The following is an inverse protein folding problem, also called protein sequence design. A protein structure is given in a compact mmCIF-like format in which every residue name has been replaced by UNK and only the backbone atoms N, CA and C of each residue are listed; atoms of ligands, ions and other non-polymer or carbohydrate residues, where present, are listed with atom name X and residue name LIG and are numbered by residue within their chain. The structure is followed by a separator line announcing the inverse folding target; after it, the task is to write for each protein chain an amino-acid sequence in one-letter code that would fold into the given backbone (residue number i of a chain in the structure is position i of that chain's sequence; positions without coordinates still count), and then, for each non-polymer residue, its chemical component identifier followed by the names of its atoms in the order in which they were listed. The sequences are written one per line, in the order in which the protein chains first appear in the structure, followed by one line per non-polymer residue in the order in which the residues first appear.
data_IF_851175684872
#
_entry.id   IF_851175684872
#
_cell.length_a   1.000
_cell.length_b   1.000
_cell.length_c   1.000
_cell.angle_alpha   90.00
_cell.angle_beta   90.00
_cell.angle_gamma   90.00
#
_symmetry.space_group_name_H-M   'P 1'
#
loop_
_entity.id
_entity.type
_entity.pdbx_description
1 polymer ?
#
# COMPACT_ATOMS: atom_id res chain seq x y z
N UNK A 1 32.07 -12.86 -22.10
CA UNK A 1 32.33 -11.69 -21.34
C UNK A 1 31.29 -11.44 -20.62
N UNK A 2 30.55 -11.50 -19.25
CA UNK A 2 29.58 -11.29 -18.80
C UNK A 2 29.37 -9.43 -19.03
N UNK A 3 27.67 -9.74 -19.41
CA UNK A 3 27.39 -8.20 -19.51
C UNK A 3 26.88 -7.23 -18.67
N UNK A 4 27.44 -6.26 -18.83
CA UNK A 4 27.26 -5.40 -17.31
C UNK A 4 26.43 -4.08 -17.56
N UNK A 5 25.51 -3.95 -16.90
CA UNK A 5 24.57 -2.52 -17.06
C UNK A 5 24.14 -2.10 -15.48
N UNK A 6 23.55 -1.38 -15.43
CA UNK A 6 22.98 -0.26 -14.19
C UNK A 6 21.91 -1.52 -14.29
N UNK A 7 21.23 -1.27 -12.68
CA UNK A 7 20.01 -1.76 -12.19
C UNK A 7 18.94 -1.22 -12.96
N UNK A 8 18.95 0.43 -13.54
CA UNK A 8 18.10 1.24 -13.95
C UNK A 8 17.68 0.48 -15.19
N UNK A 9 18.88 0.31 -15.78
CA UNK A 9 19.03 0.04 -17.60
C UNK A 9 18.04 -1.99 -17.27
N UNK A 10 18.26 -2.19 -16.44
CA UNK A 10 17.86 -4.03 -16.36
C UNK A 10 16.64 -3.82 -15.99
N UNK A 11 16.05 -2.95 -15.23
CA UNK A 11 14.43 -2.22 -14.93
C UNK A 11 13.93 -2.04 -16.11
N UNK A 12 14.29 -1.00 -17.02
CA UNK A 12 14.22 -0.29 -18.14
C UNK A 12 13.76 -2.00 -18.98
N UNK A 13 14.97 -2.56 -19.41
CA UNK A 13 15.18 -3.69 -20.34
C UNK A 13 13.95 -5.11 -20.02
N UNK A 14 13.90 -5.25 -18.81
CA UNK A 14 13.04 -6.15 -18.12
C UNK A 14 11.47 -5.73 -18.87
N UNK A 15 11.28 -4.72 -18.00
CA UNK A 15 10.14 -3.90 -18.15
C UNK A 15 9.48 -3.85 -20.05
N UNK A 16 10.75 -3.88 -20.54
CA UNK A 16 10.74 -3.54 -22.21
C UNK A 16 10.36 -5.47 -23.08
N UNK A 17 10.83 -6.34 -22.29
CA UNK A 17 10.96 -7.34 -22.84
C UNK A 17 9.50 -7.74 -22.24
N UNK A 18 9.15 -8.12 -21.09
CA UNK A 18 7.43 -8.29 -21.06
C UNK A 18 6.80 -7.70 -21.84
N UNK A 19 6.45 -6.86 -22.64
CA UNK A 19 5.53 -5.95 -23.44
C UNK A 19 5.83 -7.08 -24.64
N UNK A 20 7.16 -6.48 -25.33
CA UNK A 20 7.84 -7.71 -26.09
C UNK A 20 7.67 -8.93 -26.41
N UNK A 21 7.79 -10.13 -25.87
CA UNK A 21 7.39 -11.43 -25.68
C UNK A 21 5.78 -11.39 -25.78
N UNK A 22 4.82 -10.75 -24.60
CA UNK A 22 3.48 -10.72 -24.74
C UNK A 22 3.12 -10.21 -26.48
N UNK A 23 3.43 -9.48 -27.03
CA UNK A 23 3.52 -8.65 -28.22
C UNK A 23 3.38 -10.02 -29.40
N UNK A 24 4.57 -10.79 -28.80
CA UNK A 24 5.27 -11.99 -30.01
C UNK A 24 4.05 -13.27 -29.66
N UNK A 25 4.17 -13.26 -28.20
CA UNK A 25 2.71 -14.13 -28.16
C UNK A 25 1.34 -14.63 -29.07
N UNK A 26 1.14 -13.40 -28.86
CA UNK A 26 -0.29 -12.94 -29.32
C UNK A 26 -0.24 -13.13 -31.03
N UNK A 27 1.18 -12.42 -31.62
CA UNK A 27 0.99 -12.46 -33.13
C UNK A 27 1.62 -13.93 -33.37
N UNK A 28 1.96 -14.97 -32.73
CA UNK A 28 2.62 -16.30 -32.77
C UNK A 28 1.58 -16.70 -33.75
N UNK A 29 1.66 -17.67 -34.61
CA UNK A 29 0.87 -19.13 -34.82
C UNK A 29 1.88 -20.20 -35.11
N UNK A 30 1.47 -21.37 -34.13
CA UNK A 30 2.62 -22.75 -34.04
C UNK A 30 1.69 -23.54 -34.16
N UNK A 31 0.81 -23.86 -34.59
CA UNK A 31 -0.46 -24.65 -35.21
C UNK A 31 -1.41 -24.30 -35.85
N UNK A 32 -1.55 -25.00 -37.02
CA UNK A 32 -2.09 -24.99 -38.71
C UNK A 32 -2.94 -26.23 -38.71
N UNK A 33 -3.76 -25.80 -39.55
CA UNK A 33 -4.71 -27.16 -40.64
C UNK A 33 -4.25 -27.47 -41.57
N UNK A 34 -4.36 -28.67 -42.35
CA UNK A 34 -3.76 -29.06 -43.52
C UNK A 34 -4.47 -29.96 -44.47
N UNK A 35 -5.33 -29.88 -45.46
CA UNK A 35 -5.86 -31.06 -45.97
C UNK A 35 -5.26 -31.97 -46.53
N UNK A 36 -4.76 -33.12 -46.47
CA UNK A 36 -3.27 -34.18 -47.70
C UNK A 36 -3.33 -33.65 -48.56
N UNK A 37 -4.40 -33.06 -49.80
CA UNK A 37 -4.22 -32.88 -51.26
C UNK A 37 -4.06 -31.37 -51.14
N UNK A 38 -3.98 -30.57 -50.20
CA UNK A 38 -3.54 -29.11 -50.44
C UNK A 38 -1.74 -29.05 -50.15
N UNK A 39 -1.55 -27.91 -50.61
CA UNK A 39 -0.02 -27.46 -50.38
C UNK A 39 0.28 -26.67 -49.45
N UNK A 40 -0.87 -25.88 -49.11
CA UNK A 40 -1.08 -24.84 -47.93
C UNK A 40 -1.84 -24.95 -46.83
N UNK A 41 -1.28 -24.41 -46.09
CA UNK A 41 -2.27 -24.38 -44.18
C UNK A 41 -3.19 -23.79 -44.21
N UNK A 42 -4.43 -23.88 -43.81
CA UNK A 42 -5.50 -23.21 -43.72
C UNK A 42 -5.85 -22.40 -43.43
N UNK A 43 -5.02 -21.85 -42.53
CA UNK A 43 -5.12 -19.91 -41.54
C UNK A 43 -4.68 -19.55 -42.33
N UNK A 44 -3.11 -19.20 -42.11
CA UNK A 44 -2.19 -18.48 -42.42
C UNK A 44 -2.07 -18.78 -44.77
N UNK A 45 -2.77 -20.01 -45.16
CA UNK A 45 -2.46 -19.77 -46.61
C UNK A 45 -1.11 -20.02 -47.45
N UNK A 46 -0.31 -20.39 -46.26
CA UNK A 46 1.33 -20.20 -47.14
C UNK A 46 1.55 -21.96 -47.07
N UNK A 47 2.83 -22.33 -47.88
CA UNK A 47 2.99 -23.49 -47.77
C UNK A 47 3.58 -24.23 -46.61
N UNK A 48 3.46 -25.41 -46.53
CA UNK A 48 3.67 -26.07 -45.67
C UNK A 48 5.12 -26.46 -44.53
N UNK A 49 6.25 -26.28 -45.94
CA UNK A 49 7.49 -26.22 -45.25
C UNK A 49 7.69 -24.76 -44.92
N UNK A 50 7.17 -24.01 -45.45
CA UNK A 50 7.57 -22.00 -44.87
C UNK A 50 6.69 -21.60 -43.20
N UNK A 51 5.39 -22.82 -43.19
CA UNK A 51 4.42 -22.54 -41.82
C UNK A 51 5.27 -23.14 -41.13
N UNK A 52 6.30 -23.94 -41.52
CA UNK A 52 6.92 -24.87 -40.40
C UNK A 52 8.25 -23.85 -40.06
N UNK A 53 9.05 -23.32 -41.11
CA UNK A 53 10.08 -22.93 -40.48
C UNK A 53 9.52 -21.19 -40.19
N UNK A 54 8.38 -20.70 -39.96
CA UNK A 54 8.11 -19.42 -39.74
C UNK A 54 7.84 -19.83 -38.01
N UNK A 55 6.65 -20.61 -38.07
CA UNK A 55 6.66 -21.39 -36.62
C UNK A 55 7.33 -21.80 -35.55
N UNK A 56 8.86 -22.73 -36.13
CA UNK A 56 10.15 -22.70 -35.43
C UNK A 56 11.01 -21.71 -35.03
N UNK A 57 10.77 -20.75 -36.19
CA UNK A 57 11.91 -19.46 -35.87
C UNK A 57 11.26 -18.84 -34.68
N UNK A 58 9.60 -18.22 -35.14
CA UNK A 58 9.06 -17.65 -33.59
C UNK A 58 9.19 -17.97 -32.58
N UNK A 59 8.79 -19.74 -32.57
CA UNK A 59 8.93 -20.05 -31.12
C UNK A 59 10.17 -20.03 -30.24
N UNK A 60 11.04 -20.10 -31.21
CA UNK A 60 13.11 -20.30 -30.70
C UNK A 60 13.24 -18.52 -29.96
N UNK A 61 12.78 -17.45 -31.10
CA UNK A 61 12.88 -15.88 -31.21
C UNK A 61 12.13 -16.13 -29.88
N UNK A 62 10.92 -16.16 -29.44
CA UNK A 62 10.17 -16.16 -27.94
C UNK A 62 11.19 -16.95 -26.99
N UNK A 63 11.78 -18.08 -26.82
CA UNK A 63 12.46 -18.69 -25.80
C UNK A 63 13.42 -17.78 -25.59
N UNK A 64 14.50 -17.33 -26.53
CA UNK A 64 16.01 -16.58 -26.57
C UNK A 64 15.05 -15.26 -25.76
N UNK A 65 13.86 -14.48 -25.92
CA UNK A 65 13.62 -13.40 -25.26
C UNK A 65 12.83 -13.80 -23.88
N UNK A 66 12.90 -14.91 -23.21
CA UNK A 66 12.15 -15.69 -22.02
C UNK A 66 13.61 -15.64 -21.48
N UNK A 67 14.68 -16.31 -22.10
CA UNK A 67 15.91 -16.72 -21.17
C UNK A 67 16.72 -15.21 -20.88
N UNK A 68 16.56 -14.52 -21.78
CA UNK A 68 17.13 -12.87 -21.42
C UNK A 68 16.43 -12.50 -20.38
N UNK A 69 14.94 -12.30 -20.25
CA UNK A 69 14.23 -11.67 -18.91
C UNK A 69 14.67 -12.64 -17.94
N UNK A 70 15.10 -13.89 -18.08
CA UNK A 70 14.78 -14.46 -16.69
C UNK A 70 16.64 -14.04 -16.18
N UNK A 71 17.34 -14.29 -17.11
CA UNK A 71 19.02 -13.74 -16.20
C UNK A 71 18.60 -12.76 -16.21
N UNK A 72 17.96 -11.93 -17.02
CA UNK A 72 18.28 -10.24 -15.70
C UNK A 72 17.39 -10.10 -14.89
N UNK A 73 16.24 -10.83 -14.83
CA UNK A 73 15.29 -11.03 -13.61
C UNK A 73 16.20 -11.52 -12.10
N UNK A 74 16.82 -12.99 -12.65
CA UNK A 74 17.93 -13.25 -11.57
C UNK A 74 18.87 -12.63 -10.92
N UNK A 75 19.89 -11.41 -11.84
CA UNK A 75 20.78 -10.63 -11.28
C UNK A 75 20.15 -9.37 -10.70
N UNK A 76 18.64 -8.69 -11.30
CA UNK A 76 18.30 -8.02 -10.53
C UNK A 76 18.41 -8.27 -9.14
N UNK A 77 17.13 -9.84 -8.68
CA UNK A 77 17.06 -10.17 -7.77
C UNK A 77 18.28 -10.22 -6.61
N UNK A 78 19.14 -10.87 -7.03
CA UNK A 78 20.75 -11.67 -6.84
C UNK A 78 21.30 -9.93 -6.24
N UNK A 79 21.49 -9.11 -6.79
CA UNK A 79 21.60 -7.50 -6.64
C UNK A 79 21.25 -7.39 -5.49
N UNK A 80 20.28 -6.79 -5.59
CA UNK A 80 18.88 -6.38 -4.34
C UNK A 80 18.91 -7.52 -3.24
N UNK A 81 19.28 -8.68 -3.39
CA UNK A 81 19.53 -8.98 -2.32
C UNK A 81 20.96 -9.20 -1.56
N UNK A 82 22.21 -8.60 -2.39
CA UNK A 82 22.93 -8.28 -1.22
C UNK A 82 23.41 -7.04 -1.24
N UNK A 83 23.04 -5.78 -1.78
CA UNK A 83 23.04 -4.60 -1.57
C UNK A 83 22.41 -4.19 -0.39
N UNK A 84 23.04 -3.23 0.63
CA UNK A 84 22.06 -2.48 1.75
C UNK A 84 22.10 -0.83 1.26
N UNK A 85 20.70 -0.64 1.91
CA UNK A 85 20.41 0.84 2.28
C UNK A 85 20.22 1.07 3.58
N UNK A 86 20.81 2.20 3.88
CA UNK A 86 20.30 2.77 5.08
C UNK A 86 19.45 3.62 5.79
N UNK A 87 18.17 3.62 6.30
CA UNK A 87 17.11 4.64 6.75
C UNK A 87 17.27 4.64 8.32
N UNK A 88 16.77 6.00 8.57
CA UNK A 88 16.46 6.77 9.98
C UNK A 88 16.00 5.26 10.95
N UNK A 89 15.52 4.00 10.41
CA UNK A 89 14.72 2.94 11.26
C UNK A 89 15.94 1.85 10.92
N UNK A 90 17.14 1.77 10.10
CA UNK A 90 18.04 0.76 10.22
C UNK A 90 18.35 0.29 8.97
N UNK A 91 19.01 -0.64 8.82
CA UNK A 91 20.01 -1.25 7.48
C UNK A 91 18.65 -2.07 7.17
N UNK A 92 18.51 -2.28 6.01
CA UNK A 92 17.82 -3.03 4.85
C UNK A 92 18.82 -3.79 3.85
N UNK A 93 18.71 -4.78 3.30
CA UNK A 93 19.09 -4.80 1.82
C UNK A 93 18.09 -4.53 0.96
N UNK A 94 18.16 -4.10 -0.11
CA UNK A 94 17.51 -3.68 -0.94
C UNK A 94 16.08 -4.37 -1.54
N UNK A 95 16.57 -5.50 -1.59
CA UNK A 95 14.96 -6.64 -1.47
C UNK A 95 14.00 -6.67 0.02
N UNK A 96 14.76 -6.76 0.95
CA UNK A 96 13.83 -5.99 2.04
C UNK A 96 13.36 -5.04 2.16
N UNK A 97 13.65 -3.51 1.77
CA UNK A 97 13.39 -2.45 1.47
C UNK A 97 12.28 -2.30 0.32
N UNK A 98 12.39 -3.25 -0.49
CA UNK A 98 10.92 -3.21 -1.71
C UNK A 98 10.14 -4.09 -0.98
N UNK A 99 9.85 -4.92 -0.32
CA UNK A 99 9.28 -5.59 0.46
C UNK A 99 8.32 -4.89 1.27
N UNK A 100 9.24 -4.23 2.02
CA UNK A 100 8.71 -3.21 2.91
C UNK A 100 7.92 -2.21 2.74
N UNK A 101 8.48 -1.30 1.72
CA UNK A 101 7.77 -0.19 0.82
C UNK A 101 6.60 -0.88 0.55
N UNK A 102 6.70 -2.25 -0.34
CA UNK A 102 5.24 -2.89 -0.73
C UNK A 102 4.74 -3.12 0.24
N UNK A 103 4.60 -3.74 1.16
CA UNK A 103 3.69 -3.72 2.32
C UNK A 103 3.28 -2.47 3.12
N UNK A 104 4.16 -1.60 3.16
CA UNK A 104 3.69 -0.22 3.72
C UNK A 104 2.26 0.91 3.09
N UNK A 105 2.50 0.57 1.59
CA UNK A 105 1.91 0.74 0.48
C UNK A 105 0.23 -0.10 0.29
N UNK A 106 0.18 -1.29 1.61
CA UNK A 106 -1.20 -1.68 1.48
C UNK A 106 -0.65 -2.79 -0.05
N UNK A 107 0.33 -3.44 -0.78
CA UNK A 107 0.77 -4.33 -1.58
C UNK A 107 1.33 -5.55 -0.48
N UNK A 108 1.74 -6.35 -1.55
CA UNK A 108 2.77 -7.98 -1.08
C UNK A 108 1.71 -9.09 -0.54
N UNK A 109 1.86 -10.03 -0.20
CA UNK A 109 1.62 -11.55 -0.28
C UNK A 109 0.16 -11.26 0.76
N UNK A 110 -0.18 -10.83 1.42
CA UNK A 110 -1.28 -10.57 2.54
C UNK A 110 -2.52 -9.03 2.16
N UNK A 111 -2.31 -9.25 1.32
CA UNK A 111 -3.56 -8.09 0.24
C UNK A 111 -4.13 -6.46 0.85
N UNK A 112 -2.88 -6.08 1.83
CA UNK A 112 -2.68 -5.01 2.24
C UNK A 112 -2.94 -5.30 4.01
N UNK A 113 -3.35 -6.63 4.43
CA UNK A 113 -3.47 -7.08 5.76
C UNK A 113 -2.19 -6.90 6.43
N UNK A 114 -1.11 -6.67 5.96
CA UNK A 114 0.13 -6.94 6.59
C UNK A 114 0.77 -4.97 7.20
N UNK A 115 0.11 -4.10 6.62
CA UNK A 115 0.11 -2.77 6.42
C UNK A 115 -0.29 -2.34 8.20
N UNK A 116 0.13 -2.78 9.40
CA UNK A 116 -0.63 -3.13 10.42
C UNK A 116 -0.13 -1.60 11.47
N UNK A 117 1.36 -0.61 10.55
CA UNK A 117 1.22 0.53 11.08
C UNK A 117 0.00 1.73 10.92
N UNK A 118 -0.50 0.71 9.57
CA UNK A 118 -1.87 1.63 9.23
C UNK A 118 -3.04 1.31 9.84
N UNK A 119 -3.35 0.05 10.37
CA UNK A 119 -4.69 -0.50 11.23
C UNK A 119 -4.21 -0.05 12.25
N UNK A 120 -2.87 0.23 12.92
CA UNK A 120 -3.32 0.84 14.58
C UNK A 120 -3.51 1.85 14.96
N UNK A 121 -2.92 2.59 13.32
CA UNK A 121 -3.81 4.15 13.50
C UNK A 121 -4.95 4.26 13.56
N UNK A 122 -5.63 3.33 12.27
CA UNK A 122 -7.34 3.31 12.23
C UNK A 122 -7.93 3.05 13.25
N UNK A 123 -7.42 1.79 14.21
CA UNK A 123 -8.37 1.74 15.72
C UNK A 123 -7.96 2.66 16.33
N UNK A 124 -6.59 3.39 16.44
CA UNK A 124 -6.58 4.29 17.78
C UNK A 124 -7.40 5.67 16.95
N UNK A 125 -7.48 6.37 16.22
CA UNK A 125 -8.60 6.96 15.57
C UNK A 125 -9.97 6.60 16.00
N UNK A 126 -10.39 5.70 15.14
CA UNK A 126 -11.36 5.04 15.37
C UNK A 126 -12.25 5.17 16.75
N UNK A 127 -11.53 4.76 17.80
CA UNK A 127 -11.58 4.55 19.16
C UNK A 127 -11.64 6.09 20.07
N UNK A 128 -11.13 6.84 19.30
CA UNK A 128 -10.58 8.27 19.77
C UNK A 128 -11.93 9.34 19.53
N UNK A 129 -12.61 9.27 18.07
CA UNK A 129 -13.50 9.75 17.32
C UNK A 129 -14.82 9.12 18.46
N UNK A 130 -15.23 7.33 18.61
CA UNK A 130 -16.14 7.42 19.06
C UNK A 130 -16.10 7.54 20.22
N UNK A 131 -14.99 7.70 20.94
CA UNK A 131 -15.08 8.10 22.41
C UNK A 131 -15.31 9.77 22.91
N UNK A 132 -14.82 10.37 22.26
CA UNK A 132 -15.50 11.82 22.17
C UNK A 132 -16.67 12.07 21.59
N UNK A 133 -17.39 11.72 20.33
CA UNK A 133 -18.45 11.93 20.40
C UNK A 133 -19.14 11.08 21.03
N UNK A 134 -19.44 10.39 21.78
CA UNK A 134 -19.71 9.42 22.96
C UNK A 134 -20.10 10.67 24.50
N UNK A 135 -18.69 10.94 24.79
CA UNK A 135 -18.37 11.83 25.64
C UNK A 135 -19.54 13.12 25.12
N UNK A 136 -19.36 14.17 24.31
CA UNK A 136 -20.07 14.94 23.64
C UNK A 136 -21.82 14.67 23.93
N UNK A 137 -21.91 13.76 23.57
CA UNK A 137 -23.26 13.50 23.33
C UNK A 137 -24.12 13.05 25.24
N UNK A 138 -23.33 12.67 26.03
CA UNK A 138 -23.34 12.31 27.22
C UNK A 138 -23.44 13.95 28.10
N UNK A 139 -22.58 14.75 27.86
CA UNK A 139 -22.11 16.01 27.99
C UNK A 139 -23.61 16.77 27.84
N UNK A 140 -23.80 16.85 26.38
CA UNK A 140 -25.09 17.43 26.02
C UNK A 140 -26.32 17.20 26.36
N UNK A 141 -26.62 15.75 26.60
CA UNK A 141 -27.88 14.98 27.46
C UNK A 141 -27.47 15.45 28.65
N UNK A 142 -26.47 16.10 29.48
CA UNK A 142 -26.45 16.54 31.20
C UNK A 142 -26.77 17.77 30.92
N UNK A 143 -26.64 18.68 30.50
CA UNK A 143 -26.55 20.21 30.12
C UNK A 143 -28.62 20.22 29.77
N UNK A 144 -28.99 19.36 28.76
CA UNK A 144 -29.98 19.99 28.37
C UNK A 144 -31.01 19.23 29.71
N UNK A 145 -31.08 18.62 30.56
CA UNK A 145 -31.32 17.99 31.74
C UNK A 145 -30.88 18.78 32.93
N UNK A 146 -29.60 19.34 33.27
CA UNK A 146 -29.88 20.67 33.76
C UNK A 146 -30.06 21.95 33.49
N UNK A 147 -30.24 22.28 32.24
CA UNK A 147 -31.59 23.65 31.66
C UNK A 147 -32.64 23.46 32.10
N UNK A 148 -33.37 21.89 32.05
CA UNK A 148 -34.79 21.63 32.33
C UNK A 148 -34.39 21.59 33.91
N UNK A 149 -33.75 21.51 34.54
CA UNK A 149 -34.25 21.72 35.82
C UNK A 149 -33.62 23.24 36.33
N UNK A 150 -33.01 23.64 35.93
CA UNK A 150 -32.93 25.29 36.31
C UNK A 150 -33.97 25.70 35.53
N UNK A 151 -34.38 25.38 35.20
CA UNK A 151 -35.86 26.21 34.14
C UNK A 151 -37.60 26.20 35.26
N UNK A 152 -37.29 24.60 35.74
CA UNK A 152 -38.35 24.13 36.35
C UNK A 152 -38.58 25.06 38.05
N UNK A 153 -37.17 25.35 38.11
CA UNK A 153 -36.77 25.98 39.43
C UNK A 153 -37.00 27.76 39.09
N UNK A 154 -36.60 28.25 38.05
CA UNK A 154 -36.94 29.71 38.03
C UNK A 154 -38.33 29.95 37.52
N UNK A 155 -39.33 28.56 37.04
CA UNK A 155 -40.40 29.30 36.18
C UNK A 155 -41.81 29.00 37.50
N UNK A 156 -41.39 28.66 38.38
CA UNK A 156 -41.97 29.04 39.87
C UNK A 156 -41.92 29.85 40.49
N UNK A 157 -43.50 30.77 40.20
CA UNK A 157 -43.22 32.02 40.98
C UNK A 157 -43.05 32.56 42.05
N UNK A 158 -41.78 32.34 42.69
CA UNK A 158 -41.33 32.37 43.66
C UNK A 158 -40.20 33.67 43.74
N UNK A 159 -41.11 34.82 44.41
CA UNK A 159 -40.27 36.35 44.52
C UNK A 159 -38.86 36.37 45.06
N UNK A 160 -38.42 34.96 45.82
CA UNK A 160 -37.00 34.97 46.15
C UNK A 160 -36.08 33.98 45.08
N UNK A 161 -34.99 34.80 44.54
CA UNK A 161 -33.98 34.39 43.64
C UNK A 161 -33.30 33.65 44.90
N UNK A 162 -33.31 32.59 45.37
CA UNK A 162 -32.64 31.64 45.82
C UNK A 162 -31.61 30.88 45.41
N UNK A 163 -30.33 31.13 45.82
CA UNK A 163 -29.24 31.16 44.87
C UNK A 163 -29.06 29.25 44.93
N UNK A 164 -29.60 28.83 46.50
CA UNK A 164 -29.09 27.18 47.07
C UNK A 164 -29.32 26.57 45.94
N UNK A 165 -30.28 26.12 45.50
CA UNK A 165 -31.13 25.10 44.38
C UNK A 165 -30.28 25.39 43.57
N UNK A 166 -29.74 26.70 42.90
CA UNK A 166 -28.99 26.48 41.09
C UNK A 166 -27.61 25.79 41.23
N UNK A 167 -27.02 26.01 42.89
CA UNK A 167 -25.72 25.61 43.13
C UNK A 167 -25.94 23.99 43.12
N UNK A 168 -27.10 23.37 43.42
CA UNK A 168 -27.43 22.10 43.31
C UNK A 168 -27.08 20.86 42.43
N UNK A 169 -27.66 22.17 41.09
CA UNK A 169 -27.76 21.86 39.69
C UNK A 169 -26.45 21.67 39.23
N UNK A 170 -25.34 23.01 39.68
CA UNK A 170 -24.19 23.45 39.44
C UNK A 170 -23.37 22.18 39.57
N UNK A 171 -23.66 21.38 40.99
CA UNK A 171 -22.83 20.65 41.51
C UNK A 171 -22.91 19.01 40.72
N UNK A 172 -24.64 19.04 40.65
CA UNK A 172 -24.96 17.47 39.77
C UNK A 172 -24.57 17.30 38.28
N UNK A 173 -24.20 18.84 37.64
CA UNK A 173 -23.40 18.67 36.65
C UNK A 173 -22.35 18.27 36.51
N UNK A 174 -21.06 18.98 37.60
CA UNK A 174 -19.98 18.29 38.17
C UNK A 174 -19.47 16.87 38.07
N UNK A 175 -20.33 16.62 39.12
CA UNK A 175 -20.60 15.02 39.16
C UNK A 175 -20.74 13.87 38.18
N UNK A 176 -21.69 14.89 37.19
CA UNK A 176 -22.27 13.74 36.39
C UNK A 176 -21.22 13.42 34.98
N UNK A 177 -20.43 15.39 35.19
CA UNK A 177 -19.37 15.11 33.59
C UNK A 177 -19.20 14.64 33.36
N UNK A 178 -19.25 13.85 31.72
CA UNK A 178 -18.08 12.40 31.57
C UNK A 178 -16.99 13.00 30.77
N UNK A 179 -16.18 12.21 31.73
CA UNK A 179 -14.64 12.89 31.37
C UNK A 179 -13.82 11.12 30.49
N UNK A 180 -13.20 12.02 29.08
CA UNK A 180 -12.15 11.08 28.52
C UNK A 180 -11.05 10.47 28.66
N UNK A 181 -10.73 9.40 29.17
CA UNK A 181 -9.56 9.06 29.70
C UNK A 181 -8.59 8.32 28.34
N UNK A 182 -7.90 9.29 28.44
CA UNK A 182 -6.55 9.17 27.16
C UNK A 182 -5.32 8.34 27.91
N UNK A 183 -4.95 7.90 28.44
CA UNK A 183 -3.42 7.23 29.07
C UNK A 183 -2.22 7.61 28.42
N UNK A 184 -2.76 7.35 26.61
CA UNK A 184 -1.39 6.91 25.61
C UNK A 184 -1.28 8.52 25.00
N UNK A 185 -1.98 9.48 24.92
CA UNK A 185 -1.72 10.87 24.58
C UNK A 185 -2.24 10.48 22.45
N UNK A 186 -3.52 9.60 22.58
CA UNK A 186 -3.46 8.83 21.26
C UNK A 186 -3.27 10.18 20.12
N UNK A 187 -3.69 11.20 20.18
CA UNK A 187 -4.02 12.44 19.16
C UNK A 187 -2.42 12.04 19.07
N UNK A 188 -0.91 12.32 19.81
CA UNK A 188 -0.09 12.67 19.44
C UNK A 188 0.68 11.42 19.11
N UNK A 189 0.41 10.55 19.38
CA UNK A 189 0.62 8.71 18.95
C UNK A 189 0.18 8.49 17.42
N UNK A 190 -0.60 8.68 17.46
CA UNK A 190 -1.42 8.77 15.77
C UNK A 190 -0.65 9.71 15.03
N UNK A 191 -0.40 11.09 15.47
CA UNK A 191 0.73 12.01 14.81
C UNK A 191 1.83 11.40 14.55
N UNK A 192 2.55 10.69 15.44
CA UNK A 192 4.03 10.84 15.39
C UNK A 192 4.06 8.80 14.75
N UNK A 193 2.98 8.53 14.69
CA UNK A 193 2.30 6.97 13.46
C UNK A 193 2.72 7.26 12.11
N UNK A 194 1.81 8.42 11.73
CA UNK A 194 1.73 8.73 11.06
C UNK A 194 3.25 9.29 9.81
N UNK A 195 4.04 10.55 10.57
CA UNK A 195 5.21 10.98 10.49
C UNK A 195 6.12 9.94 10.19
N UNK A 196 6.10 9.23 11.19
CA UNK A 196 7.15 7.72 11.49
C UNK A 196 6.93 6.80 10.29
N UNK A 197 5.81 6.63 9.66
CA UNK A 197 5.17 5.82 8.33
C UNK A 197 5.87 7.24 7.12
N UNK A 198 5.51 8.03 6.92
CA UNK A 198 5.71 8.86 6.08
C UNK A 198 7.56 9.06 5.72
N UNK A 199 7.68 9.37 6.14
CA UNK A 199 9.27 9.51 6.53
C UNK A 199 10.25 8.08 5.59
N UNK A 200 9.44 7.42 6.77
CA UNK A 200 9.99 6.14 6.06
C UNK A 200 9.80 5.73 4.50
N UNK A 201 8.27 5.73 4.39
CA UNK A 201 8.13 5.70 2.82
C UNK A 201 9.24 6.37 1.86
N UNK A 202 9.27 7.74 2.35
CA UNK A 202 10.15 8.67 1.37
C UNK A 202 11.51 8.10 1.23
N UNK A 203 12.19 8.35 2.33
CA UNK A 203 13.28 7.20 2.59
C UNK A 203 13.99 6.03 2.13
N UNK A 204 12.98 5.20 1.70
CA UNK A 204 12.87 3.27 1.06
C UNK A 204 12.91 4.15 -0.51
N UNK A 205 11.91 5.20 -0.78
CA UNK A 205 11.89 5.54 -2.19
C UNK A 205 13.21 5.62 -2.80
N UNK A 206 13.72 6.98 -1.61
CA UNK A 206 14.70 7.57 -2.28
C UNK A 206 16.28 7.20 -2.36
N UNK A 207 16.59 6.44 -1.58
CA UNK A 207 17.35 5.61 -1.35
C UNK A 207 17.18 4.27 -2.31
N UNK A 208 16.07 3.24 -2.56
CA UNK A 208 16.05 2.43 -3.65
C UNK A 208 16.27 2.77 -4.43
N UNK A 209 15.94 4.09 -4.96
CA UNK A 209 16.10 4.63 -6.57
C UNK A 209 17.54 5.55 -6.51
N UNK A 210 18.50 5.80 -5.44
CA UNK A 210 19.65 6.02 -5.78
C UNK A 210 20.69 4.73 -5.97
N UNK A 211 20.49 3.08 -5.30
CA UNK A 211 20.91 2.27 -5.24
C UNK A 211 20.60 1.41 -6.58
N UNK A 212 19.42 1.83 -7.30
CA UNK A 212 19.36 1.36 -8.25
C UNK A 212 19.94 1.73 -9.71
N UNK A 213 20.28 3.02 -9.11
CA UNK A 213 20.95 4.07 -10.40
C UNK A 213 22.28 3.83 -10.19
N UNK A 214 23.03 3.51 -8.66
CA UNK A 214 24.80 3.35 -8.92
C UNK A 214 24.99 2.19 -8.37
N UNK A 215 24.06 1.44 -8.69
CA UNK A 215 24.55 -0.40 -8.51
C UNK A 215 24.54 -1.22 -9.99
N UNK A 216 25.34 -1.77 -10.23
CA UNK A 216 25.23 -2.83 -11.56
C UNK A 216 25.51 -3.96 -11.24
N UNK A 217 24.59 -4.37 -12.09
CA UNK A 217 24.56 -6.13 -12.40
C UNK A 217 25.43 -6.91 -13.39
N UNK A 218 26.12 -7.89 -13.52
CA UNK A 218 26.62 -8.97 -14.21
C UNK A 218 25.54 -9.76 -14.86
N UNK A 219 25.55 -10.24 -15.98
CA UNK A 219 24.20 -10.59 -17.33
C UNK A 219 25.14 -11.56 -17.80
#
# INVERSE_FOLDING_TARGET
MSEKMLVTQALDERDLLVKKINDKIEKASFIDTIKPNEDKVFEKRVKKEDYVKEATAAYQQITDLIERFQTIDAAIVDSNAKTEISTSYGKFTVAGAISLRSRLRGGGAYDGEADFERRIQYKLQSEYDERVSFCDIKNTQLQDTAESMRLSILGKDNKVKDDKPLAVVDTYVKENTTELVDPLDVKKKIEALQERRNSLLTELDTQIKVSNATTFIEI
#
